data_IF_841067695425
#
_entry.id   IF_841067695425
#
_cell.length_a   1.000
_cell.length_b   1.000
_cell.length_c   1.000
_cell.angle_alpha   90.00
_cell.angle_beta   90.00
_cell.angle_gamma   90.00
#
_symmetry.space_group_name_H-M   'P 1'
#
loop_
_entity.id
_entity.type
_entity.pdbx_description
1 polymer ?
#
# COMPACT_ATOMS: atom_id res chain seq x y z
N UNK A 1 -45.82 -10.34 12.26
CA UNK A 1 -45.27 -9.71 10.42
C UNK A 1 -43.81 -8.32 10.61
N UNK A 2 -43.18 -9.16 10.65
CA UNK A 2 -41.82 -8.08 10.44
C UNK A 2 -41.65 -7.98 8.76
N UNK A 3 -42.02 -6.78 8.40
CA UNK A 3 -41.64 -6.01 7.22
C UNK A 3 -40.92 -6.58 6.15
N UNK A 4 -40.96 -6.81 5.13
CA UNK A 4 -39.72 -7.28 3.97
C UNK A 4 -39.48 -6.05 3.56
N UNK A 5 -38.61 -5.72 3.78
CA UNK A 5 -37.81 -4.73 3.18
C UNK A 5 -36.39 -5.25 2.76
N UNK A 6 -36.32 -5.50 1.49
CA UNK A 6 -35.09 -5.97 1.15
C UNK A 6 -33.75 -6.09 0.97
N UNK A 7 -33.93 -4.90 2.04
CA UNK A 7 -32.36 -4.72 3.08
C UNK A 7 -32.19 -5.58 3.63
N UNK A 8 -33.28 -6.22 4.58
CA UNK A 8 -33.17 -6.80 6.06
C UNK A 8 -32.52 -7.97 5.96
N UNK A 9 -33.39 -8.88 4.77
CA UNK A 9 -33.13 -9.89 5.01
C UNK A 9 -31.40 -10.27 4.53
N UNK A 10 -30.78 -9.38 3.33
CA UNK A 10 -29.40 -9.24 2.64
C UNK A 10 -28.96 -9.13 4.15
N UNK A 11 -28.91 -8.21 5.01
CA UNK A 11 -28.50 -7.44 5.87
C UNK A 11 -28.10 -9.00 7.58
N UNK A 12 -29.49 -9.47 7.14
CA UNK A 12 -29.46 -10.64 7.96
C UNK A 12 -28.40 -11.95 7.29
N UNK A 13 -28.09 -12.40 6.61
CA UNK A 13 -27.98 -12.76 5.98
C UNK A 13 -26.02 -12.17 6.08
N UNK A 14 -25.99 -11.42 5.86
CA UNK A 14 -24.51 -10.78 6.05
C UNK A 14 -23.87 -11.19 7.42
N UNK A 15 -25.22 -11.29 8.66
CA UNK A 15 -24.37 -10.44 9.88
C UNK A 15 -24.79 -12.23 10.21
N UNK A 16 -25.15 -13.12 10.00
CA UNK A 16 -24.93 -14.49 10.20
C UNK A 16 -23.54 -14.85 9.33
N UNK A 17 -23.50 -14.56 8.39
CA UNK A 17 -22.01 -15.48 8.07
C UNK A 17 -21.05 -14.39 8.97
N UNK A 18 -21.25 -13.22 9.16
CA UNK A 18 -20.08 -12.55 9.94
C UNK A 18 -20.13 -13.72 11.26
N UNK A 19 -21.29 -13.81 12.09
CA UNK A 19 -21.33 -14.99 13.43
C UNK A 19 -20.90 -15.74 13.73
N UNK A 20 -21.11 -16.45 12.37
CA UNK A 20 -20.81 -18.26 12.12
C UNK A 20 -19.50 -18.09 11.38
N UNK A 21 -18.42 -17.70 10.69
CA UNK A 21 -17.53 -17.68 10.10
C UNK A 21 -16.28 -17.27 10.91
N UNK A 22 -16.49 -16.70 12.10
CA UNK A 22 -15.22 -15.43 13.01
C UNK A 22 -14.42 -17.06 13.26
N UNK A 23 -14.57 -18.18 13.82
CA UNK A 23 -13.91 -18.71 14.10
C UNK A 23 -12.93 -19.71 13.52
N UNK A 24 -13.51 -19.27 12.06
CA UNK A 24 -12.97 -20.17 10.98
C UNK A 24 -11.59 -19.77 10.06
N UNK A 25 -11.11 -20.70 9.51
CA UNK A 25 -9.76 -19.45 9.16
C UNK A 25 -10.43 -19.10 7.65
N UNK A 26 -9.87 -17.69 7.34
CA UNK A 26 -10.05 -16.83 6.59
C UNK A 26 -9.48 -17.63 5.62
N UNK A 27 -10.76 -17.90 4.31
CA UNK A 27 -10.21 -18.55 2.57
C UNK A 27 -10.57 -17.33 2.06
N UNK A 28 -9.38 -16.34 2.25
CA UNK A 28 -8.53 -15.79 1.18
C UNK A 28 -8.72 -16.22 -0.21
N UNK A 29 -9.74 -16.48 -1.08
CA UNK A 29 -9.26 -16.77 -2.53
C UNK A 29 -8.34 -15.59 -2.66
N UNK A 30 -7.09 -15.87 -3.51
CA UNK A 30 -6.13 -14.94 -3.64
C UNK A 30 -6.79 -13.66 -4.20
N UNK A 31 -6.61 -12.91 -3.40
CA UNK A 31 -7.28 -11.19 -3.88
C UNK A 31 -5.98 -10.82 -4.83
N UNK A 32 -5.48 -11.23 -6.20
CA UNK A 32 -4.53 -11.71 -6.74
C UNK A 32 -4.47 -9.84 -6.97
N UNK A 33 -3.51 -9.88 -6.98
CA UNK A 33 -2.61 -8.12 -7.15
C UNK A 33 -2.87 -7.20 -6.27
N UNK A 34 -2.14 -6.50 -5.52
CA UNK A 34 -2.04 -5.35 -5.42
C UNK A 34 -2.21 -4.47 -6.71
N UNK A 35 -2.80 -3.82 -6.57
CA UNK A 35 -3.08 -2.70 -8.06
C UNK A 35 -1.68 -1.89 -8.01
N UNK A 36 -0.92 -2.22 -8.89
CA UNK A 36 0.23 -1.56 -9.06
C UNK A 36 -0.01 0.32 -9.79
N UNK A 37 -0.96 0.05 -10.36
CA UNK A 37 -1.23 1.07 -11.49
C UNK A 37 -0.10 1.46 -12.57
N UNK A 38 -0.10 2.19 -13.08
CA UNK A 38 0.42 2.82 -14.37
C UNK A 38 1.77 3.41 -13.44
N UNK A 39 1.81 3.91 -12.71
CA UNK A 39 2.62 5.17 -11.63
C UNK A 39 2.74 4.68 -10.08
N UNK A 40 3.54 4.68 -9.79
CA UNK A 40 3.76 4.65 -8.12
C UNK A 40 3.77 6.17 -7.67
N UNK A 41 2.67 5.99 -7.31
CA UNK A 41 2.43 7.11 -6.67
C UNK A 41 2.43 6.85 -5.25
N UNK A 42 2.45 7.98 -4.45
CA UNK A 42 2.15 7.56 -2.56
C UNK A 42 0.78 7.18 -2.30
N UNK A 43 -0.59 7.06 -2.52
CA UNK A 43 -1.24 6.32 -2.84
C UNK A 43 -0.81 4.22 -2.93
N UNK A 44 -0.35 4.22 -4.53
CA UNK A 44 -0.14 3.33 -4.44
C UNK A 44 0.90 2.20 -4.01
N UNK A 45 1.91 3.34 -3.24
CA UNK A 45 2.93 3.03 -2.89
C UNK A 45 2.34 2.10 -1.03
N UNK A 46 1.58 3.28 -0.58
CA UNK A 46 0.80 3.12 0.59
C UNK A 46 -0.03 1.93 0.93
N UNK A 47 -0.78 1.73 -0.82
CA UNK A 47 -1.73 0.36 -1.06
C UNK A 47 -0.40 -0.70 -0.85
N UNK A 48 0.81 -0.74 -1.53
CA UNK A 48 1.69 -2.18 -1.59
C UNK A 48 2.18 -2.42 0.33
N UNK A 49 2.54 -1.27 0.35
CA UNK A 49 3.03 -1.46 1.87
C UNK A 49 2.18 -1.83 3.15
N UNK A 50 1.29 -1.13 2.89
CA UNK A 50 0.03 -1.60 4.40
C UNK A 50 -0.31 -3.43 3.76
N UNK A 51 -0.41 -3.57 2.50
CA UNK A 51 -0.70 -5.26 1.95
C UNK A 51 0.25 -6.39 3.01
N UNK A 52 1.51 -5.88 3.25
CA UNK A 52 1.97 -6.60 3.73
C UNK A 52 2.63 -5.93 5.34
N UNK A 53 1.94 -5.04 5.45
CA UNK A 53 1.55 -4.72 7.27
C UNK A 53 3.28 -4.07 7.58
N UNK A 54 3.68 -3.38 6.51
CA UNK A 54 4.61 -2.14 6.43
C UNK A 54 3.75 -0.78 7.25
N UNK A 55 4.42 -0.36 7.63
CA UNK A 55 4.24 1.24 7.92
C UNK A 55 4.84 2.34 7.32
N UNK A 56 3.97 3.14 7.04
CA UNK A 56 3.97 3.54 5.87
C UNK A 56 4.67 5.30 6.31
N UNK A 57 4.47 5.58 7.97
CA UNK A 57 4.68 6.46 8.43
C UNK A 57 6.37 7.44 8.44
N UNK A 58 7.13 6.34 7.79
CA UNK A 58 8.68 6.25 8.10
C UNK A 58 8.88 6.65 6.69
N UNK A 59 7.93 6.89 5.05
CA UNK A 59 8.71 7.27 3.85
C UNK A 59 7.30 8.22 3.69
N UNK A 60 6.67 9.11 4.74
CA UNK A 60 5.86 10.19 4.12
C UNK A 60 6.80 11.26 3.34
N UNK A 61 7.56 11.50 4.44
CA UNK A 61 8.83 12.78 4.00
C UNK A 61 9.09 12.16 2.68
N UNK A 62 9.40 11.46 1.92
CA UNK A 62 9.73 10.76 0.78
C UNK A 62 8.41 10.77 -0.30
N UNK A 63 7.17 11.19 0.42
CA UNK A 63 6.03 11.23 -0.73
C UNK A 63 6.08 12.26 -1.92
N UNK A 64 6.35 13.51 -1.41
CA UNK A 64 6.27 14.62 -2.13
C UNK A 64 7.57 14.44 -2.95
N UNK A 65 8.59 13.68 -2.66
CA UNK A 65 9.95 13.29 -4.02
C UNK A 65 9.34 12.66 -5.27
N UNK A 66 8.16 11.70 -5.00
CA UNK A 66 7.89 10.43 -5.50
C UNK A 66 7.38 11.46 -6.43
N UNK A 67 5.89 12.09 -6.17
CA UNK A 67 4.92 12.80 -6.66
C UNK A 67 5.68 13.91 -7.96
N UNK A 68 6.24 14.69 -6.68
CA UNK A 68 7.20 16.33 -7.42
C UNK A 68 8.02 15.99 -8.66
N UNK A 69 8.92 15.25 -7.72
CA UNK A 69 10.38 15.23 -8.45
C UNK A 69 10.91 14.17 -9.37
N UNK A 70 9.94 12.93 -9.34
CA UNK A 70 9.72 11.73 -10.13
C UNK A 70 8.34 11.72 -11.18
N UNK A 71 7.65 11.46 -10.96
CA UNK A 71 6.40 11.85 -11.77
C UNK A 71 5.99 12.88 -12.48
N UNK A 72 6.08 14.55 -11.98
CA UNK A 72 5.69 15.35 -12.55
C UNK A 72 6.79 15.63 -13.66
N UNK A 73 8.24 15.19 -13.28
CA UNK A 73 9.23 15.93 -13.66
C UNK A 73 9.68 14.80 -15.11
N UNK A 74 9.06 13.64 -15.12
CA UNK A 74 9.38 12.63 -16.29
C UNK A 74 8.58 12.58 -17.29
N UNK A 75 6.99 13.18 -16.78
CA UNK A 75 5.89 14.17 -17.42
C UNK A 75 6.28 14.75 -18.61
N UNK A 76 6.80 15.66 -18.04
CA UNK A 76 7.45 16.78 -18.93
C UNK A 76 8.48 16.55 -20.24
N UNK A 77 9.41 16.10 -19.63
CA UNK A 77 10.17 15.34 -20.40
C UNK A 77 9.92 14.70 -21.34
N UNK A 78 8.93 14.09 -21.53
CA UNK A 78 8.18 12.80 -22.25
C UNK A 78 7.14 13.96 -23.44
N UNK A 79 6.56 15.28 -22.52
CA UNK A 79 5.91 16.29 -23.30
C UNK A 79 6.66 17.15 -23.62
N UNK A 80 8.09 16.99 -23.77
CA UNK A 80 8.71 18.20 -24.38
C UNK A 80 9.00 19.11 -23.65
N UNK A 81 8.65 19.58 -22.41
CA UNK A 81 8.98 21.00 -21.69
C UNK A 81 9.64 21.35 -21.24
N UNK A 82 10.19 22.60 -21.01
CA UNK A 82 11.63 22.85 -20.77
C UNK A 82 11.48 22.68 -19.05
N UNK A 83 12.36 22.28 -18.76
CA UNK A 83 12.82 21.76 -17.81
C UNK A 83 14.18 22.40 -16.73
N UNK A 84 14.09 23.26 -15.82
CA UNK A 84 15.27 23.91 -15.82
C UNK A 84 16.11 22.45 -14.85
N UNK A 85 17.07 22.04 -15.26
CA UNK A 85 17.57 21.08 -13.98
C UNK A 85 19.85 21.04 -14.15
N UNK A 86 20.14 21.19 -13.17
CA UNK A 86 21.51 21.54 -12.90
C UNK A 86 21.76 19.57 -12.83
N UNK A 87 22.79 19.87 -12.90
CA UNK A 87 23.80 18.38 -13.04
C UNK A 87 23.72 17.76 -11.80
N UNK A 88 23.47 18.61 -10.92
CA UNK A 88 23.66 18.17 -9.25
C UNK A 88 21.72 17.47 -9.05
N UNK A 89 20.96 18.02 -9.63
CA UNK A 89 19.73 17.97 -9.38
C UNK A 89 19.26 16.40 -9.90
N UNK A 90 20.35 15.80 -10.81
CA UNK A 90 20.12 14.38 -11.28
C UNK A 90 20.47 13.59 -9.86
N UNK A 91 21.92 13.93 -9.40
CA UNK A 91 22.55 13.49 -8.94
C UNK A 91 21.95 13.29 -7.10
N UNK A 92 21.56 13.76 -6.40
CA UNK A 92 20.98 13.88 -5.29
C UNK A 92 19.31 13.26 -5.67
N UNK A 93 18.48 13.63 -6.64
CA UNK A 93 17.34 12.50 -6.56
C UNK A 93 17.61 11.08 -6.75
N UNK A 94 18.87 10.79 -7.47
CA UNK A 94 19.46 9.51 -7.57
C UNK A 94 20.08 8.82 -5.83
N UNK A 95 20.17 9.76 -5.12
CA UNK A 95 20.73 9.71 -4.19
C UNK A 95 19.53 9.26 -3.20
N UNK A 96 18.43 10.26 -3.43
CA UNK A 96 17.30 9.97 -2.14
C UNK A 96 16.52 8.71 -2.41
N UNK A 97 16.43 8.76 -3.70
CA UNK A 97 15.30 7.28 -4.52
C UNK A 97 16.40 6.05 -3.75
N UNK A 98 17.39 5.56 -4.29
CA UNK A 98 18.59 4.73 -3.95
C UNK A 98 18.29 4.68 -2.18
N UNK A 99 18.25 5.79 -1.41
CA UNK A 99 17.99 5.35 0.01
C UNK A 99 16.58 5.00 0.43
N UNK A 100 15.46 5.51 -0.21
CA UNK A 100 14.31 4.77 -0.12
C UNK A 100 14.01 3.41 -0.21
N UNK A 101 15.09 2.74 -1.44
CA UNK A 101 14.91 1.62 -2.03
C UNK A 101 15.37 1.08 -0.67
N UNK A 102 16.34 1.28 -0.57
CA UNK A 102 17.47 0.93 0.86
C UNK A 102 16.40 0.79 2.04
N UNK A 103 16.08 1.80 2.65
CA UNK A 103 14.98 1.74 3.53
C UNK A 103 13.72 0.47 3.44
N UNK A 104 13.53 0.87 2.27
CA UNK A 104 12.03 -0.36 2.32
C UNK A 104 12.75 -1.76 2.18
N UNK A 105 13.35 -2.17 1.69
CA UNK A 105 14.27 -3.03 1.41
C UNK A 105 14.83 -3.63 2.54
N UNK A 106 15.27 -3.03 3.58
CA UNK A 106 15.66 -3.24 5.11
C UNK A 106 14.43 -3.64 6.35
N UNK A 107 12.63 -2.99 5.82
CA UNK A 107 11.85 -2.92 6.43
C UNK A 107 11.06 -4.35 5.68
N UNK A 108 11.33 -4.53 4.82
CA UNK A 108 10.58 -6.34 4.75
C UNK A 108 11.66 -7.18 4.81
N UNK A 109 12.84 -6.63 4.76
CA UNK A 109 13.73 -8.03 5.67
C UNK A 109 13.08 -8.67 6.62
N UNK A 110 13.46 -7.01 7.56
CA UNK A 110 12.72 -7.18 9.15
C UNK A 110 11.47 -7.70 9.52
N UNK A 111 10.51 -7.11 8.32
CA UNK A 111 8.99 -7.86 9.10
C UNK A 111 9.19 -9.52 8.38
N UNK A 112 10.05 -9.64 7.43
CA UNK A 112 9.95 -11.28 7.22
C UNK A 112 10.53 -12.19 8.31
N UNK A 113 12.08 -11.15 8.58
CA UNK A 113 12.70 -12.12 9.50
C UNK A 113 12.20 -12.05 11.04
N UNK A 114 11.53 -11.07 11.58
CA UNK A 114 10.45 -11.14 12.66
C UNK A 114 9.10 -11.75 12.29
N UNK A 115 8.88 -12.41 11.05
CA UNK A 115 7.44 -13.04 11.28
C UNK A 115 6.41 -11.96 11.08
N UNK A 116 6.45 -10.65 11.17
CA UNK A 116 4.96 -10.31 11.45
C UNK A 116 4.18 -9.94 10.28
N UNK A 117 4.41 -10.83 9.50
CA UNK A 117 2.91 -11.07 8.36
C UNK A 117 2.06 -12.04 8.89
N UNK A 118 2.67 -12.92 10.34
CA UNK A 118 1.66 -13.89 11.46
C UNK A 118 0.91 -12.91 12.17
N UNK A 119 -0.36 -13.32 12.01
CA UNK A 119 -1.29 -12.47 13.76
C UNK A 119 -0.85 -12.98 14.48
N UNK A 120 -0.62 -11.89 15.18
CA UNK A 120 -0.14 -12.61 16.84
C UNK A 120 -1.72 -13.23 17.63
N UNK A 121 -1.02 -14.57 18.37
CA UNK A 121 -2.23 -14.80 18.50
C UNK A 121 -2.79 -14.42 19.55
N UNK A 122 -2.10 -13.56 20.43
CA UNK A 122 -3.02 -12.95 21.64
C UNK A 122 -4.02 -11.94 21.44
N UNK A 123 -4.49 -11.63 20.48
CA UNK A 123 -6.05 -11.00 19.90
C UNK A 123 -6.99 -11.53 19.05
N UNK A 124 -6.74 -12.95 20.17
CA UNK A 124 -7.70 -14.05 20.48
C UNK A 124 -8.13 -14.38 21.36
N UNK A 125 -7.95 -13.32 22.41
CA UNK A 125 -8.50 -13.44 23.74
C UNK A 125 -9.53 -12.50 24.26
#
# INVERSE_FOLDING_TARGET
MLGSSHNAKQNIESLEFVVNELDKPANMRKIGNVDTESNLTSRVFANIATSIDIPIMPYETGFKLIVESLVKRRNRVAHGQYLDLSPGDFDNLAEDVIQLLRNYKTDIENAASQACYKRDAKQMT
#
